data_IF_389680440069
#
_entry.id   IF_389680440069
#
_cell.length_a   1.000
_cell.length_b   1.000
_cell.length_c   1.000
_cell.angle_alpha   90.00
_cell.angle_beta   90.00
_cell.angle_gamma   90.00
#
_symmetry.space_group_name_H-M   'P 1'
#
loop_
_entity.id
_entity.type
_entity.pdbx_description
1 polymer ?
#
# COMPACT_ATOMS: atom_id res chain seq x y z
N UNK A 1 51.12 22.46 19.24
CA UNK A 1 50.04 21.51 19.39
C UNK A 1 48.85 22.53 18.65
N UNK A 2 48.30 23.08 17.50
CA UNK A 2 47.19 23.98 17.11
C UNK A 2 46.64 24.26 17.68
N UNK A 3 46.15 25.43 17.58
CA UNK A 3 44.92 25.47 18.52
C UNK A 3 43.49 24.85 17.36
N UNK A 4 43.41 24.30 16.54
CA UNK A 4 42.54 23.46 15.37
C UNK A 4 42.65 22.15 16.48
N UNK A 5 43.57 21.66 16.37
CA UNK A 5 43.45 20.09 16.97
C UNK A 5 43.29 20.40 18.63
N UNK A 6 42.90 21.31 19.15
CA UNK A 6 42.56 21.47 20.65
C UNK A 6 40.89 21.62 20.34
N UNK A 7 40.62 22.04 18.52
CA UNK A 7 38.84 22.38 19.00
C UNK A 7 38.24 21.20 17.92
N UNK A 8 39.14 20.68 17.48
CA UNK A 8 38.75 19.18 16.89
C UNK A 8 38.57 18.34 18.17
N UNK A 9 39.21 18.23 18.59
CA UNK A 9 39.35 17.11 19.81
C UNK A 9 38.13 17.45 20.90
N UNK A 10 37.91 18.66 21.35
CA UNK A 10 36.59 19.45 21.68
C UNK A 10 35.56 19.05 21.00
N UNK A 11 35.63 19.24 19.81
CA UNK A 11 34.12 18.97 19.07
C UNK A 11 34.02 17.50 19.25
N UNK A 12 35.07 16.42 18.60
CA UNK A 12 35.29 14.74 18.94
C UNK A 12 34.47 14.77 20.67
N UNK A 13 34.68 15.05 21.30
CA UNK A 13 34.52 14.75 22.80
C UNK A 13 33.02 15.18 22.91
N UNK A 14 32.73 16.44 22.81
CA UNK A 14 31.19 16.55 22.59
C UNK A 14 30.13 15.89 21.85
N UNK A 15 30.81 15.21 20.84
CA UNK A 15 29.73 14.44 19.89
C UNK A 15 29.89 13.10 20.68
N UNK A 16 30.80 12.98 21.21
CA UNK A 16 31.13 11.46 21.61
C UNK A 16 30.11 11.12 22.93
N UNK A 17 30.31 12.75 23.83
CA UNK A 17 29.27 12.35 25.29
C UNK A 17 27.82 12.75 24.53
N UNK A 18 27.40 13.60 23.81
CA UNK A 18 25.93 13.49 23.23
C UNK A 18 25.56 11.92 22.29
N UNK A 19 26.42 11.32 21.99
CA UNK A 19 26.08 10.39 21.86
C UNK A 19 25.94 8.82 22.52
N UNK A 20 26.48 8.75 23.83
CA UNK A 20 27.06 8.21 24.86
C UNK A 20 25.62 8.40 25.91
N UNK A 21 24.84 9.39 25.89
CA UNK A 21 23.57 9.62 26.64
C UNK A 21 22.84 9.28 25.93
N UNK A 22 22.86 9.03 24.67
CA UNK A 22 21.33 8.59 23.62
C UNK A 22 21.14 7.20 23.60
N UNK A 23 22.87 6.61 24.08
CA UNK A 23 22.75 5.10 23.57
C UNK A 23 22.50 4.52 25.09
N UNK A 24 21.42 4.64 25.73
CA UNK A 24 21.32 3.97 27.15
C UNK A 24 19.74 3.89 26.74
N UNK A 25 19.14 4.67 26.19
CA UNK A 25 17.54 4.62 26.14
C UNK A 25 16.80 3.80 25.44
N UNK A 26 17.55 3.34 24.45
CA UNK A 26 17.13 2.77 22.82
C UNK A 26 16.12 1.23 23.13
N UNK A 27 16.95 0.23 23.64
CA UNK A 27 16.21 -0.72 23.65
C UNK A 27 14.90 -1.09 24.69
N UNK A 28 15.16 -0.66 25.94
CA UNK A 28 14.06 -0.99 26.69
C UNK A 28 13.21 0.36 26.18
N UNK A 29 13.36 1.44 25.76
CA UNK A 29 12.07 2.32 25.31
C UNK A 29 11.36 2.12 24.48
N UNK A 30 11.95 0.79 23.05
CA UNK A 30 11.35 0.76 21.97
C UNK A 30 10.72 -1.01 22.17
N UNK A 31 10.62 -1.54 23.21
CA UNK A 31 10.20 -2.72 23.73
C UNK A 31 8.90 -1.87 24.43
N UNK A 32 9.63 -0.81 25.63
CA UNK A 32 7.94 -0.49 26.26
C UNK A 32 7.21 -0.15 25.11
N UNK A 33 7.46 1.09 23.90
CA UNK A 33 6.73 1.75 22.62
C UNK A 33 5.74 0.86 22.39
N UNK A 34 6.55 -0.50 21.71
CA UNK A 34 5.85 -1.00 20.68
C UNK A 34 4.88 -2.25 21.13
N UNK A 35 5.17 -2.08 22.43
CA UNK A 35 4.30 -3.64 23.35
C UNK A 35 3.46 -3.10 24.24
N UNK A 36 3.75 -1.88 24.69
CA UNK A 36 2.49 -1.45 25.94
C UNK A 36 0.87 -1.18 26.00
N UNK A 37 0.91 -0.32 24.76
CA UNK A 37 -0.73 -0.46 23.88
C UNK A 37 -1.27 -1.54 23.86
N UNK A 38 -0.43 -2.41 23.38
CA UNK A 38 -1.55 -3.55 23.03
C UNK A 38 -1.75 -4.50 24.91
N UNK A 39 -0.64 -4.54 25.36
CA UNK A 39 -0.92 -4.79 26.96
C UNK A 39 -1.78 -4.05 27.69
N UNK A 40 -1.87 -2.71 27.29
CA UNK A 40 -3.01 -1.82 27.77
C UNK A 40 -4.54 -2.37 27.35
N UNK A 41 -4.17 -2.52 26.33
CA UNK A 41 -5.39 -3.19 25.73
C UNK A 41 -6.17 -4.54 26.11
N UNK A 42 -5.13 -5.36 26.38
CA UNK A 42 -5.49 -6.53 27.07
C UNK A 42 -6.10 -6.56 28.47
N UNK A 43 -5.80 -5.68 29.54
CA UNK A 43 -5.59 -5.07 30.43
C UNK A 43 -6.93 -4.30 30.81
N UNK A 44 -7.82 -4.41 29.57
CA UNK A 44 -9.12 -3.96 29.43
C UNK A 44 -8.85 -2.31 29.79
N UNK A 45 -7.76 -1.17 30.02
CA UNK A 45 -7.51 0.42 29.76
C UNK A 45 -8.04 0.76 28.54
N UNK A 46 -8.88 2.31 29.25
CA UNK A 46 -9.31 3.18 27.75
C UNK A 46 -8.42 3.19 27.30
N UNK A 47 -8.76 3.31 26.02
CA UNK A 47 -8.35 3.86 24.65
C UNK A 47 -7.86 5.36 25.11
N UNK A 48 -8.62 6.29 25.79
CA UNK A 48 -8.33 7.83 26.10
C UNK A 48 -7.08 7.94 26.79
N UNK A 49 -6.90 6.42 27.97
CA UNK A 49 -5.79 6.43 28.67
C UNK A 49 -4.11 5.87 27.80
N UNK A 50 -4.75 5.09 26.62
CA UNK A 50 -3.44 4.90 25.71
C UNK A 50 -3.61 5.77 25.06
N UNK A 51 -4.14 7.15 24.89
CA UNK A 51 -3.58 7.68 24.19
C UNK A 51 -2.76 9.00 24.75
N UNK A 52 -3.10 9.22 25.95
CA UNK A 52 -2.35 10.27 27.09
C UNK A 52 -1.08 9.48 27.13
N UNK A 53 -0.83 7.92 27.42
CA UNK A 53 0.45 7.04 27.53
C UNK A 53 1.19 7.82 26.05
N UNK A 54 0.84 7.27 25.21
CA UNK A 54 1.71 7.54 24.32
C UNK A 54 1.42 9.23 24.13
N UNK A 55 1.39 10.10 24.32
CA UNK A 55 1.31 11.54 24.22
C UNK A 55 2.76 11.66 25.52
N UNK A 56 2.46 11.28 26.48
CA UNK A 56 3.82 11.48 27.36
C UNK A 56 4.56 10.76 26.92
N UNK A 57 5.12 9.44 26.06
CA UNK A 57 6.01 8.79 25.49
C UNK A 57 6.51 9.68 23.92
N UNK A 58 5.80 10.04 23.64
CA UNK A 58 5.76 11.38 22.46
C UNK A 58 6.21 12.28 23.20
N UNK A 59 6.28 13.37 24.02
CA UNK A 59 7.02 13.87 24.86
C UNK A 59 8.46 13.46 25.08
N UNK A 60 8.49 12.29 26.13
CA UNK A 60 9.89 11.64 25.94
C UNK A 60 10.75 11.80 24.92
N UNK A 61 10.38 11.04 24.13
CA UNK A 61 11.23 11.20 22.91
C UNK A 61 11.77 12.10 22.37
N UNK A 62 10.85 13.21 21.75
CA UNK A 62 11.14 14.43 21.71
C UNK A 62 11.90 15.42 22.58
N UNK A 63 11.70 14.93 23.72
CA UNK A 63 12.69 15.76 24.78
C UNK A 63 14.26 15.45 24.75
N UNK A 64 14.45 13.62 24.29
CA UNK A 64 15.57 13.17 24.40
C UNK A 64 16.16 12.81 22.41
N UNK A 65 15.26 13.57 21.96
CA UNK A 65 15.76 14.14 20.74
C UNK A 65 16.00 12.25 19.30
N UNK A 66 14.71 11.12 20.46
CA UNK A 66 14.86 9.92 19.80
C UNK A 66 14.02 9.69 18.82
N UNK A 67 14.77 9.87 17.61
CA UNK A 67 13.21 10.06 16.05
C UNK A 67 12.81 8.20 16.25
N UNK A 68 13.40 7.63 16.57
CA UNK A 68 12.53 6.04 16.24
C UNK A 68 11.21 6.02 17.33
N UNK A 69 11.38 6.44 18.77
CA UNK A 69 10.13 6.84 19.79
C UNK A 69 9.60 7.57 19.39
N UNK A 70 9.59 8.78 18.35
CA UNK A 70 8.49 10.12 18.39
C UNK A 70 7.87 8.90 16.69
N UNK A 71 8.36 8.06 16.11
CA UNK A 71 7.74 7.33 14.75
C UNK A 71 6.80 6.41 15.49
N UNK A 72 6.65 5.38 16.47
CA UNK A 72 6.37 4.67 17.11
C UNK A 72 5.62 5.43 18.16
N UNK A 73 5.45 6.17 18.93
CA UNK A 73 4.48 7.24 19.04
C UNK A 73 4.12 7.52 18.46
N UNK A 74 3.73 8.41 17.34
CA UNK A 74 2.85 8.61 16.25
C UNK A 74 2.05 7.45 15.66
N UNK A 75 3.06 6.43 15.56
CA UNK A 75 1.79 5.01 14.88
C UNK A 75 1.10 4.35 15.90
N UNK A 76 1.00 4.41 17.23
CA UNK A 76 0.67 4.22 18.21
C UNK A 76 -1.15 5.25 18.34
N UNK A 77 -0.49 6.21 18.28
CA UNK A 77 -1.33 7.67 18.20
C UNK A 77 -2.52 7.44 16.92
N UNK A 78 -2.19 7.32 16.16
CA UNK A 78 -2.58 6.81 14.94
C UNK A 78 -3.25 5.61 14.95
N UNK A 79 -2.71 4.45 15.53
CA UNK A 79 -3.87 3.18 15.91
C UNK A 79 -4.73 3.67 16.62
N UNK A 80 -4.86 4.57 18.16
CA UNK A 80 -5.83 4.83 18.59
C UNK A 80 -7.11 6.10 18.06
N UNK A 81 -6.39 7.07 16.98
CA UNK A 81 -7.28 7.61 16.91
C UNK A 81 -8.73 7.19 15.77
N UNK A 82 -8.20 5.84 14.55
CA UNK A 82 -8.80 5.81 13.55
C UNK A 82 -10.04 4.46 14.43
N UNK A 83 -9.84 3.72 15.47
CA UNK A 83 -10.29 2.72 16.28
C UNK A 83 -11.48 3.89 17.09
N UNK A 84 -11.19 5.14 17.38
CA UNK A 84 -12.68 6.13 18.03
C UNK A 84 -12.81 7.28 16.64
N UNK A 85 -12.99 6.36 15.64
CA UNK A 85 -13.31 6.91 14.42
C UNK A 85 -13.19 8.61 14.05
N UNK A 86 -12.13 8.46 14.38
CA UNK A 86 -11.17 9.79 14.02
C UNK A 86 -9.87 9.99 12.91
N UNK A 87 -10.06 9.23 11.69
CA UNK A 87 -9.12 9.08 10.92
C UNK A 87 -8.56 10.13 9.94
N UNK A 88 -8.56 11.36 10.24
CA UNK A 88 -8.67 12.64 10.05
C UNK A 88 -7.00 12.49 10.88
N UNK A 89 -7.26 12.76 12.11
CA UNK A 89 -6.45 12.70 13.33
C UNK A 89 -5.00 11.55 13.01
N UNK A 90 -5.88 10.27 12.78
CA UNK A 90 -4.90 9.14 12.83
C UNK A 90 -4.01 9.40 11.38
N UNK A 91 -4.56 9.80 10.35
CA UNK A 91 -3.68 10.45 9.55
C UNK A 91 -2.91 10.91 9.55
N UNK A 92 -3.20 12.17 10.41
CA UNK A 92 -2.15 13.28 10.61
C UNK A 92 -1.01 12.56 10.97
N UNK A 93 -1.31 11.74 12.50
CA UNK A 93 -0.20 11.28 13.43
C UNK A 93 1.15 10.03 12.24
N UNK A 94 0.40 8.86 11.34
CA UNK A 94 0.52 8.13 10.14
C UNK A 94 1.54 8.96 9.01
N UNK A 95 1.39 9.90 8.88
CA UNK A 95 1.98 10.47 7.85
C UNK A 95 3.29 11.29 8.45
N UNK A 96 3.09 12.04 9.67
CA UNK A 96 4.35 12.43 10.73
C UNK A 96 5.37 11.84 10.78
N UNK A 97 4.76 10.19 11.30
CA UNK A 97 5.78 8.80 11.33
C UNK A 97 5.88 8.81 9.80
N UNK A 98 5.39 8.74 8.81
CA UNK A 98 6.15 8.35 7.30
C UNK A 98 6.88 9.50 7.24
N UNK A 99 6.59 10.49 6.85
CA UNK A 99 7.68 11.66 6.82
C UNK A 99 8.96 11.51 7.54
N UNK A 100 9.15 11.41 9.06
CA UNK A 100 10.67 10.99 9.99
C UNK A 100 10.94 9.66 9.75
N UNK A 101 10.29 8.62 9.31
CA UNK A 101 11.14 7.63 8.80
C UNK A 101 11.56 7.28 7.78
N UNK A 102 11.10 8.34 6.60
CA UNK A 102 11.58 8.53 5.19
C UNK A 102 12.75 9.40 5.60
N UNK A 103 12.59 10.44 6.28
CA UNK A 103 14.22 11.22 6.98
C UNK A 103 15.19 10.82 7.21
N UNK A 104 15.39 9.44 7.74
CA UNK A 104 15.74 9.11 8.71
C UNK A 104 16.02 7.55 8.05
N UNK A 105 15.51 7.16 7.25
CA UNK A 105 15.59 5.23 6.23
C UNK A 105 15.52 4.35 7.47
N UNK A 106 14.19 4.51 8.16
CA UNK A 106 13.65 3.90 9.00
C UNK A 106 14.06 2.29 8.74
N UNK A 107 14.27 1.44 9.26
CA UNK A 107 14.55 0.22 9.77
C UNK A 107 13.29 -0.50 9.42
N UNK A 108 13.37 -1.67 8.27
CA UNK A 108 12.12 -2.53 7.38
C UNK A 108 10.94 -2.58 8.61
N UNK A 109 11.21 -2.72 9.81
CA UNK A 109 9.78 -3.11 10.95
C UNK A 109 8.87 -1.96 10.73
N UNK A 110 9.66 -0.48 11.11
CA UNK A 110 8.90 0.39 10.79
C UNK A 110 7.95 0.75 9.78
N UNK A 111 9.05 0.92 8.38
CA UNK A 111 8.45 0.79 6.97
C UNK A 111 6.71 -0.01 7.09
N UNK A 112 6.90 -1.29 7.52
CA UNK A 112 5.84 -2.61 7.41
C UNK A 112 4.75 -1.97 8.33
N UNK A 113 5.24 -1.64 9.88
CA UNK A 113 4.13 -1.24 10.82
C UNK A 113 3.50 0.12 10.50
N UNK A 114 3.70 1.02 9.64
CA UNK A 114 3.27 2.19 9.01
C UNK A 114 2.89 2.00 8.06
N UNK A 115 2.54 1.50 6.87
CA UNK A 115 1.93 1.03 5.67
C UNK A 115 0.85 -0.22 6.09
N UNK A 116 1.05 -0.69 7.33
CA UNK A 116 -0.35 -1.67 7.79
C UNK A 116 -1.42 -0.70 8.53
N UNK A 117 -0.63 -0.08 9.08
CA UNK A 117 -1.75 1.20 9.81
C UNK A 117 -2.23 1.64 8.33
N UNK A 118 -1.30 2.50 7.81
CA UNK A 118 -2.04 3.12 6.41
C UNK A 118 -3.50 2.58 6.35
N UNK A 119 -3.42 0.83 5.88
CA UNK A 119 -4.14 0.40 5.32
C UNK A 119 -5.35 -0.01 6.30
N UNK A 120 -5.15 0.06 7.69
CA UNK A 120 -6.60 -0.57 8.68
C UNK A 120 -7.48 1.12 8.42
N UNK A 121 -6.57 2.28 8.79
CA UNK A 121 -7.51 3.73 8.21
C UNK A 121 -8.43 3.66 7.18
N UNK A 122 -7.85 3.06 6.04
CA UNK A 122 -8.37 3.40 4.53
C UNK A 122 -9.56 2.05 5.01
N UNK A 123 -9.21 0.99 5.60
CA UNK A 123 -10.22 -0.13 5.38
C UNK A 123 -11.37 0.40 6.17
N UNK A 124 -11.27 0.96 7.94
CA UNK A 124 -12.45 1.52 8.38
C UNK A 124 -13.61 2.61 7.40
N UNK A 125 -12.69 3.36 6.54
CA UNK A 125 -13.09 4.37 5.54
C UNK A 125 -14.02 3.69 4.88
N UNK A 126 -14.32 2.39 4.32
CA UNK A 126 -14.27 1.75 3.46
C UNK A 126 -13.54 1.81 1.79
N UNK A 127 -12.14 2.58 1.79
CA UNK A 127 -11.86 2.50 0.95
C UNK A 127 -10.98 1.11 0.80
N UNK A 128 -11.53 0.30 0.10
CA UNK A 128 -10.92 -1.06 0.16
C UNK A 128 -9.52 -1.25 -0.90
N UNK A 129 -9.54 -0.42 -1.87
CA UNK A 129 -8.52 -0.87 -3.18
C UNK A 129 -7.22 0.04 -2.19
N UNK A 130 -7.64 0.92 -1.52
CA UNK A 130 -6.59 1.39 -1.31
C UNK A 130 -6.32 1.00 -0.21
N UNK A 131 -6.96 0.60 0.98
CA UNK A 131 -6.39 -0.31 1.60
C UNK A 131 -5.62 -1.39 1.50
N UNK A 132 -6.30 -2.40 0.66
CA UNK A 132 -5.37 -3.60 -0.21
C UNK A 132 -4.20 -3.06 -0.87
N UNK A 133 -3.88 -1.61 -1.31
CA UNK A 133 -2.72 -1.35 -2.05
C UNK A 133 -1.38 -1.29 -0.67
N UNK A 134 -2.13 -0.51 0.69
CA UNK A 134 -1.04 -0.19 1.28
C UNK A 134 -0.73 -1.24 2.26
N UNK A 135 -1.78 -2.50 2.39
CA UNK A 135 -1.55 -3.66 3.11
C UNK A 135 -0.73 -4.80 2.37
N UNK A 136 -0.78 -4.48 0.60
CA UNK A 136 0.84 -4.91 -0.12
C UNK A 136 2.30 -4.31 -0.19
N UNK A 137 2.03 -3.20 0.42
CA UNK A 137 3.03 -2.25 0.55
C UNK A 137 3.94 -2.88 1.96
N UNK A 138 2.45 -3.59 3.02
CA UNK A 138 2.99 -3.81 4.26
C UNK A 138 3.32 -5.55 4.13
N UNK A 139 2.82 -6.02 3.51
CA UNK A 139 3.47 -7.69 3.27
C UNK A 139 4.86 -7.36 2.50
N UNK A 140 5.13 -6.08 1.50
CA UNK A 140 6.61 -6.54 0.91
C UNK A 140 7.56 -6.19 2.01
N UNK A 141 6.98 -5.27 2.60
CA UNK A 141 8.16 -4.56 3.70
C UNK A 141 8.58 -5.85 5.26
N UNK A 142 7.35 -6.25 5.64
CA UNK A 142 7.18 -7.24 6.77
C UNK A 142 7.93 -8.75 5.98
N UNK A 143 7.63 -9.42 4.57
CA UNK A 143 8.56 -9.98 4.47
C UNK A 143 9.95 -10.43 4.59
N UNK A 144 10.39 -9.45 4.81
CA UNK A 144 11.90 -8.59 4.83
C UNK A 144 12.23 -8.15 6.04
N UNK A 145 11.13 -8.79 7.20
CA UNK A 145 11.33 -8.90 8.74
C UNK A 145 12.43 -10.11 8.88
N UNK A 146 13.62 -9.88 9.47
CA UNK A 146 14.47 -10.99 9.95
C UNK A 146 13.45 -12.12 11.00
N UNK A 147 13.82 -13.22 10.61
CA UNK A 147 12.77 -14.34 11.10
C UNK A 147 12.96 -14.03 12.54
N UNK A 148 11.13 -13.79 13.37
CA UNK A 148 10.98 -13.81 14.63
C UNK A 148 9.87 -14.08 15.13
N UNK A 149 9.56 -14.21 16.44
CA UNK A 149 7.83 -13.82 16.68
C UNK A 149 7.38 -12.83 16.22
N UNK A 150 8.02 -11.18 16.64
CA UNK A 150 7.43 -10.43 16.04
C UNK A 150 6.81 -10.80 14.31
N UNK A 151 8.01 -11.05 13.43
CA UNK A 151 7.42 -11.53 12.07
C UNK A 151 5.98 -11.83 12.05
N UNK A 152 6.34 -13.35 12.72
CA UNK A 152 5.16 -13.76 12.80
C UNK A 152 3.56 -13.31 12.65
N UNK A 153 3.43 -12.56 14.31
CA UNK A 153 2.12 -11.99 14.74
C UNK A 153 1.92 -10.80 13.62
N UNK A 154 3.14 -9.53 12.83
CA UNK A 154 2.58 -8.99 12.52
C UNK A 154 2.27 -9.59 10.56
N UNK A 155 2.96 -10.78 9.73
CA UNK A 155 2.20 -11.12 8.67
C UNK A 155 0.96 -11.71 8.91
N UNK A 156 1.04 -12.51 10.59
CA UNK A 156 -0.63 -12.90 10.58
C UNK A 156 -1.46 -11.69 10.70
N UNK A 157 -1.22 -10.85 11.56
CA UNK A 157 -2.01 -9.90 10.99
C UNK A 157 -2.34 -8.83 9.79
N UNK A 158 -1.05 -8.85 9.03
CA UNK A 158 -1.29 -8.06 7.74
C UNK A 158 -2.43 -9.26 6.82
N UNK A 159 -2.04 -10.67 7.07
CA UNK A 159 -3.04 -11.42 5.96
C UNK A 159 -4.15 -11.66 6.40
N UNK A 160 -4.36 -11.62 7.92
CA UNK A 160 -5.95 -11.55 8.37
C UNK A 160 -5.94 -9.99 7.51
N UNK A 161 -5.94 -9.02 7.65
CA UNK A 161 -7.16 -7.55 7.53
C UNK A 161 -6.53 -7.62 5.88
N UNK A 162 -5.70 -7.80 5.38
CA UNK A 162 -6.47 -8.35 4.08
C UNK A 162 -7.12 -9.82 3.33
N UNK A 163 -6.99 -10.60 4.30
CA UNK A 163 -8.85 -11.71 4.11
C UNK A 163 -9.76 -10.86 3.94
N UNK A 164 -9.91 -9.96 5.15
CA UNK A 164 -11.43 -9.24 5.10
C UNK A 164 -11.19 -8.51 4.25
N UNK A 165 -10.30 -7.76 3.61
CA UNK A 165 -10.46 -6.88 2.71
C UNK A 165 -11.03 -7.31 1.58
N UNK A 166 -11.04 -8.50 1.27
CA UNK A 166 -11.37 -9.59 0.27
C UNK A 166 -12.62 -10.23 0.37
N UNK A 167 -13.36 -9.87 1.59
CA UNK A 167 -14.64 -11.01 1.84
C UNK A 167 -15.35 -10.05 0.73
N UNK A 168 -15.22 -8.94 1.16
CA UNK A 168 -16.51 -8.19 0.67
C UNK A 168 -16.48 -7.38 -1.08
N UNK A 169 -15.00 -7.89 -1.45
CA UNK A 169 -14.41 -8.00 -2.93
C UNK A 169 -14.42 -8.83 -4.09
N UNK A 170 -13.91 -9.65 -3.47
CA UNK A 170 -13.38 -11.24 -3.98
C UNK A 170 -13.33 -12.34 -3.03
N UNK A 171 -14.29 -13.13 -2.64
CA UNK A 171 -14.52 -13.93 -1.27
C UNK A 171 -13.28 -14.77 -1.09
N UNK A 172 -12.85 -15.95 -2.35
CA UNK A 172 -12.17 -17.28 -2.38
C UNK A 172 -10.78 -16.89 -2.45
N UNK A 173 -10.33 -15.19 -2.67
CA UNK A 173 -9.16 -15.01 -2.07
C UNK A 173 -8.87 -14.35 -0.71
N UNK A 174 -10.37 -14.44 0.02
CA UNK A 174 -10.49 -14.24 1.47
C UNK A 174 -9.75 -15.36 2.09
N UNK A 175 -10.53 -16.37 1.68
CA UNK A 175 -9.67 -17.50 2.22
C UNK A 175 -8.43 -18.22 2.28
N UNK A 176 -7.96 -17.87 0.81
CA UNK A 176 -6.47 -18.26 1.11
C UNK A 176 -5.82 -17.29 1.35
N UNK A 177 -5.91 -15.91 1.72
CA UNK A 177 -5.19 -15.10 3.19
C UNK A 177 -5.61 -15.49 4.28
N UNK A 178 -6.00 -16.19 4.73
CA UNK A 178 -6.95 -16.50 5.81
C UNK A 178 -5.95 -18.17 6.50
N UNK A 179 -5.72 -18.69 5.47
CA UNK A 179 -5.32 -19.71 5.42
C UNK A 179 -3.47 -19.32 5.50
N UNK A 180 -3.33 -18.72 4.34
CA UNK A 180 -1.56 -18.57 4.72
C UNK A 180 -1.22 -17.57 5.93
N UNK A 181 -2.34 -16.46 6.35
CA UNK A 181 -2.41 -16.20 8.13
C UNK A 181 -2.13 -17.61 8.89
N UNK A 182 -2.72 -18.53 8.93
CA UNK A 182 -3.05 -19.37 10.05
C UNK A 182 -1.58 -20.35 9.75
N UNK A 183 -1.15 -20.57 8.72
CA UNK A 183 0.28 -21.09 8.46
C UNK A 183 1.54 -20.14 9.07
N UNK A 184 1.18 -18.50 9.41
CA UNK A 184 2.73 -18.32 9.67
C UNK A 184 2.40 -17.96 11.36
N UNK A 185 1.61 -18.07 11.43
CA UNK A 185 0.88 -17.73 13.12
C UNK A 185 -0.31 -18.56 13.65
N UNK A 186 -0.82 -19.80 14.92
CA UNK A 186 -1.66 -20.14 15.24
C UNK A 186 -2.40 -19.01 16.22
N UNK A 187 -3.23 -18.56 15.43
CA UNK A 187 -4.10 -17.15 15.88
C UNK A 187 -6.21 -18.00 16.24
N UNK A 188 -6.31 -17.53 17.45
CA UNK A 188 -8.11 -17.92 17.59
C UNK A 188 -8.72 -17.09 16.41
N UNK A 189 -8.27 -15.41 16.20
CA UNK A 189 -8.79 -15.30 15.35
C UNK A 189 -8.82 -14.84 14.02
N UNK A 190 -7.57 -15.39 13.34
CA UNK A 190 -7.77 -16.43 12.07
C UNK A 190 -8.53 -17.58 12.01
N UNK A 191 -8.88 -18.35 12.92
CA UNK A 191 -9.35 -19.77 12.54
C UNK A 191 -11.14 -19.13 13.03
N UNK A 192 -11.49 -18.22 13.24
CA UNK A 192 -13.03 -17.48 13.55
C UNK A 192 -12.84 -17.03 12.28
N UNK A 193 -11.96 -16.31 11.32
CA UNK A 193 -12.35 -15.69 10.67
C UNK A 193 -12.19 -16.63 9.18
N UNK A 194 -11.93 -18.15 9.30
CA UNK A 194 -11.76 -19.07 8.22
C UNK A 194 -13.21 -19.30 8.79
N UNK A 195 -13.87 -19.87 9.55
CA UNK A 195 -15.30 -20.02 10.20
C UNK A 195 -16.32 -19.25 9.74
N UNK A 196 -16.10 -17.63 9.45
CA UNK A 196 -16.86 -16.50 9.17
C UNK A 196 -17.16 -16.99 7.54
N UNK A 197 -16.14 -17.18 6.79
CA UNK A 197 -16.22 -17.14 5.53
C UNK A 197 -16.97 -18.52 4.91
N UNK A 198 -16.78 -19.66 5.60
CA UNK A 198 -17.78 -20.90 5.07
C UNK A 198 -19.16 -20.37 5.62
N UNK A 199 -19.45 -20.24 7.29
CA UNK A 199 -20.75 -19.60 6.89
C UNK A 199 -21.73 -18.61 6.29
N UNK A 200 -20.90 -17.16 5.64
CA UNK A 200 -21.25 -16.25 4.59
C UNK A 200 -21.49 -17.00 3.85
N UNK A 201 -20.63 -17.73 3.03
CA UNK A 201 -20.77 -18.67 2.39
C UNK A 201 -22.10 -19.74 1.88
N UNK A 202 -22.41 -20.38 2.95
CA UNK A 202 -23.01 -20.82 3.41
C UNK A 202 -22.80 -22.56 2.72
N UNK A 203 -21.76 -22.47 2.89
CA UNK A 203 -20.57 -23.93 2.59
C UNK A 203 -19.91 -24.88 3.64
N UNK A 204 -19.67 -26.03 3.78
CA UNK A 204 -19.01 -26.45 4.77
C UNK A 204 -19.59 -26.46 6.06
N UNK A 205 -20.51 -26.13 6.79
CA UNK A 205 -21.07 -25.75 8.10
C UNK A 205 -20.24 -26.59 8.95
N UNK A 206 -19.79 -27.77 8.85
CA UNK A 206 -19.28 -28.73 9.83
C UNK A 206 -17.93 -27.88 10.08
N UNK A 207 -17.01 -27.49 9.22
CA UNK A 207 -15.99 -27.09 9.07
C UNK A 207 -15.58 -25.57 9.39
N UNK A 208 -16.65 -24.86 9.45
CA UNK A 208 -17.05 -23.58 10.17
C UNK A 208 -17.47 -23.93 11.43
N UNK A 209 -17.99 -25.06 12.28
CA UNK A 209 -17.95 -25.46 13.77
C UNK A 209 -16.45 -25.90 14.29
N UNK A 210 -15.94 -26.10 13.46
CA UNK A 210 -14.95 -26.89 13.44
C UNK A 210 -13.72 -26.19 13.88
N UNK A 211 -13.65 -25.10 12.85
CA UNK A 211 -12.56 -23.88 13.28
C UNK A 211 -13.19 -22.65 14.27
N UNK A 212 -14.49 -22.58 14.52
CA UNK A 212 -14.67 -21.95 15.79
C UNK A 212 -14.35 -22.52 16.80
N UNK A 213 -14.87 -23.95 17.30
CA UNK A 213 -14.31 -24.98 18.36
C UNK A 213 -12.77 -24.99 18.75
N UNK A 214 -11.94 -25.02 17.09
CA UNK A 214 -10.46 -24.61 17.15
C UNK A 214 -10.13 -23.13 18.01
N UNK A 215 -10.98 -22.07 17.56
CA UNK A 215 -10.54 -20.86 18.16
C UNK A 215 -11.02 -20.52 19.25
N UNK A 216 -11.89 -20.95 20.02
CA UNK A 216 -12.43 -21.19 21.17
C UNK A 216 -11.79 -22.27 22.13
N UNK A 217 -10.99 -23.19 21.68
CA UNK A 217 -9.88 -23.47 22.70
C UNK A 217 -8.95 -23.19 22.79
N UNK A 218 -8.29 -22.19 21.70
CA UNK A 218 -7.41 -20.94 21.68
C UNK A 218 -7.78 -19.90 22.66
N UNK A 219 -8.97 -19.42 22.98
CA UNK A 219 -9.32 -18.19 23.95
C UNK A 219 -8.65 -19.27 24.83
N UNK A 220 -9.82 -19.89 25.56
CA UNK A 220 -9.56 -20.16 26.63
C UNK A 220 -8.11 -20.58 27.21
N UNK A 221 -7.16 -20.96 26.55
CA UNK A 221 -5.61 -21.25 27.12
C UNK A 221 -4.86 -19.95 26.97
N UNK A 222 -5.58 -19.09 26.58
CA UNK A 222 -4.69 -17.57 26.57
C UNK A 222 -5.19 -17.03 28.58
N UNK A 223 -4.39 -16.76 29.08
CA UNK A 223 -4.35 -15.93 30.48
C UNK A 223 -5.13 -14.75 30.51
N UNK A 224 -5.04 -13.87 29.09
CA UNK A 224 -5.18 -12.25 28.82
C UNK A 224 -6.16 -12.47 27.34
N UNK A 225 -7.49 -12.22 27.51
CA UNK A 225 -7.62 -12.33 26.24
C UNK A 225 -8.64 -10.47 25.97
N UNK A 226 -8.60 -10.30 24.85
CA UNK A 226 -9.18 -9.29 24.64
C UNK A 226 -10.40 -9.48 24.39
N UNK A 227 -11.37 -8.79 25.22
CA UNK A 227 -12.95 -9.02 25.27
C UNK A 227 -13.61 -8.97 23.55
N UNK A 228 -13.28 -8.02 23.34
CA UNK A 228 -13.51 -7.61 21.83
C UNK A 228 -13.29 -8.90 20.96
N UNK A 229 -12.39 -9.85 21.01
CA UNK A 229 -11.81 -11.04 20.10
C UNK A 229 -13.22 -12.12 20.52
N UNK A 230 -13.51 -12.48 21.93
CA UNK A 230 -14.85 -13.18 22.44
C UNK A 230 -15.91 -12.69 21.87
N UNK A 231 -15.89 -11.38 21.48
CA UNK A 231 -17.32 -10.64 21.26
C UNK A 231 -17.73 -11.26 19.48
N UNK A 232 -16.50 -10.63 18.74
CA UNK A 232 -16.45 -11.65 17.33
C UNK A 232 -16.59 -12.97 16.95
N UNK A 233 -15.80 -14.00 18.12
CA UNK A 233 -16.28 -15.50 18.06
C UNK A 233 -17.51 -15.68 18.61
N UNK A 234 -18.40 -14.92 19.45
CA UNK A 234 -19.81 -15.73 19.85
C UNK A 234 -20.69 -15.11 18.68
N UNK A 235 -20.19 -13.76 18.03
CA UNK A 235 -20.75 -13.61 17.32
C UNK A 235 -20.91 -14.22 16.28
N UNK A 236 -20.11 -15.06 15.54
CA UNK A 236 -20.02 -16.30 14.45
C UNK A 236 -20.34 -17.35 14.95
N UNK A 237 -20.72 -17.51 16.28
CA UNK A 237 -21.41 -18.90 16.51
C UNK A 237 -22.74 -18.36 16.18
N UNK A 238 -23.28 -17.08 16.92
CA UNK A 238 -24.71 -17.01 16.37
C UNK A 238 -24.85 -16.65 15.01
N UNK A 239 -23.80 -16.55 14.09
CA UNK A 239 -23.55 -16.87 12.56
C UNK A 239 -24.13 -18.37 12.39
N UNK A 240 -23.45 -19.00 12.71
CA UNK A 240 -23.73 -20.41 12.20
C UNK A 240 -24.78 -20.74 12.86
N UNK A 241 -25.47 -20.56 14.29
CA UNK A 241 -26.43 -21.17 14.69
C UNK A 241 -27.64 -20.38 13.18
N UNK A 242 -27.95 -19.26 13.30
CA UNK A 242 -28.60 -19.12 12.65
C UNK A 242 -28.93 -19.33 11.12
N UNK A 243 -27.41 -20.05 10.03
CA UNK A 243 -27.89 -21.17 9.33
C UNK A 243 -28.34 -21.97 9.27
N UNK A 244 -28.77 -22.64 10.57
CA UNK A 244 -29.73 -24.03 11.16
C UNK A 244 -30.81 -23.37 11.81
N UNK A 245 -30.77 -22.58 11.28
CA UNK A 245 -32.53 -21.60 12.42
C UNK A 245 -32.22 -21.98 13.37
N UNK A 246 -32.05 -22.52 14.63
CA UNK A 246 -31.37 -22.38 15.91
C UNK A 246 -32.06 -21.12 16.93
N UNK A 247 -32.77 -20.55 16.86
CA UNK A 247 -32.89 -18.91 17.00
C UNK A 247 -32.79 -18.74 18.56
N UNK A 248 -33.17 -19.80 19.46
CA UNK A 248 -32.94 -19.53 20.91
C UNK A 248 -31.02 -19.83 20.90
N UNK A 249 -30.10 -20.40 20.28
CA UNK A 249 -29.35 -20.52 20.38
C UNK A 249 -28.55 -19.37 19.64
N UNK A 250 -29.03 -18.85 18.68
CA UNK A 250 -28.52 -17.26 18.12
C UNK A 250 -28.64 -16.51 19.05
N UNK A 251 -30.14 -16.31 19.60
CA UNK A 251 -29.94 -15.08 20.79
C UNK A 251 -29.27 -15.76 21.74
N UNK A 252 -28.64 -16.29 22.71
CA UNK A 252 -27.54 -16.81 23.31
C UNK A 252 -26.52 -16.49 23.19
N UNK A 253 -25.69 -16.83 22.02
CA UNK A 253 -24.23 -16.63 21.18
C UNK A 253 -24.47 -14.58 20.98
N UNK A 254 -25.31 -14.21 20.72
CA UNK A 254 -25.45 -12.61 20.38
C UNK A 254 -25.00 -11.96 21.65
N UNK A 255 -26.57 -12.33 22.56
CA UNK A 255 -26.16 -11.71 24.28
C UNK A 255 -24.98 -12.29 24.93
N UNK A 256 -24.56 -13.15 24.77
CA UNK A 256 -22.78 -13.17 25.19
C UNK A 256 -22.27 -12.68 24.21
N UNK A 257 -22.44 -12.38 22.59
CA UNK A 257 -21.32 -11.55 21.63
C UNK A 257 -21.41 -9.73 22.38
N UNK A 258 -22.81 -9.72 23.15
CA UNK A 258 -22.84 -8.05 23.01
C UNK A 258 -22.31 -7.66 24.75
N UNK A 259 -22.37 -8.77 25.70
CA UNK A 259 -21.44 -8.76 26.79
C UNK A 259 -19.97 -8.44 26.74
N UNK A 260 -19.49 -8.94 26.13
CA UNK A 260 -17.98 -8.66 25.75
C UNK A 260 -17.61 -7.35 24.65
N UNK A 261 -18.82 -7.31 23.86
CA UNK A 261 -18.79 -5.89 23.26
C UNK A 261 -18.78 -4.61 23.94
N UNK A 262 -18.99 -4.82 25.46
CA UNK A 262 -20.16 -3.51 26.15
C UNK A 262 -18.84 -2.39 26.33
N UNK A 263 -17.57 -2.49 25.61
CA UNK A 263 -16.67 -1.25 25.74
C UNK A 263 -16.81 -0.30 24.68
N UNK A 264 -18.01 -0.42 23.74
CA UNK A 264 -18.32 0.70 22.55
C UNK A 264 -17.06 0.79 21.47
N UNK A 265 -16.68 -0.32 21.13
CA UNK A 265 -15.06 0.32 20.35
C UNK A 265 -15.38 -0.98 18.94
N UNK A 266 -15.99 -0.79 18.37
CA UNK A 266 -16.10 -1.23 17.08
C UNK A 266 -17.67 -1.61 16.25
N UNK A 267 -17.89 -0.22 15.36
CA UNK A 267 -19.14 0.44 15.48
C UNK A 267 -19.87 -0.67 14.24
N UNK A 268 -18.82 -1.67 13.61
CA UNK A 268 -19.72 -2.15 12.54
C UNK A 268 -20.03 -3.30 13.15
N UNK A 269 -19.28 -4.04 13.70
CA UNK A 269 -19.57 -5.32 14.44
C UNK A 269 -20.75 -5.63 15.70
N UNK A 270 -20.90 -4.23 16.58
CA UNK A 270 -21.95 -3.83 17.09
C UNK A 270 -23.19 -3.87 16.14
N UNK A 271 -23.47 -3.02 15.46
CA UNK A 271 -24.41 -2.74 14.34
C UNK A 271 -25.02 -4.23 14.04
N UNK A 272 -23.66 -4.90 13.32
CA UNK A 272 -24.16 -6.54 13.07
C UNK A 272 -25.08 -7.44 14.29
N UNK A 273 -24.41 -7.05 15.62
CA UNK A 273 -24.66 -7.78 16.44
C UNK A 273 -26.33 -7.34 16.68
N UNK A 274 -26.58 -6.28 16.66
CA UNK A 274 -27.70 -5.76 16.84
C UNK A 274 -28.89 -5.86 15.74
N UNK A 275 -28.32 -5.74 14.72
CA UNK A 275 -29.24 -5.93 13.38
C UNK A 275 -29.74 -7.55 13.50
N UNK A 276 -28.81 -8.35 13.54
CA UNK A 276 -29.26 -10.32 13.97
C UNK A 276 -29.96 -10.42 15.00
N UNK A 277 -29.44 -9.78 16.12
CA UNK A 277 -30.11 -9.85 17.17
C UNK A 277 -32.25 -9.59 17.44
N UNK A 278 -32.16 -8.27 16.45
CA UNK A 278 -33.77 -7.88 16.37
C UNK A 278 -34.21 -8.48 15.17
N UNK A 279 -33.44 -9.29 14.16
CA UNK A 279 -34.07 -10.06 13.11
C UNK A 279 -34.08 -11.44 13.83
N UNK A 280 -33.86 -11.70 14.87
CA UNK A 280 -34.25 -13.01 15.54
C UNK A 280 -34.96 -12.95 16.63
N UNK A 281 -35.28 -12.00 17.25
CA UNK A 281 -36.58 -11.95 18.10
C UNK A 281 -37.82 -11.63 17.12
N UNK A 282 -38.15 -10.92 16.30
CA UNK A 282 -38.79 -10.90 15.25
C UNK A 282 -39.45 -12.22 14.41
N UNK A 283 -38.51 -13.16 14.16
CA UNK A 283 -38.49 -14.50 14.16
C UNK A 283 -39.39 -15.54 15.00
N UNK A 284 -38.80 -15.10 16.73
CA UNK A 284 -39.44 -15.60 17.60
C UNK A 284 -40.75 -14.61 18.09
N UNK A 285 -41.43 -13.64 17.80
CA UNK A 285 -42.12 -13.23 18.15
C UNK A 285 -41.73 -12.64 19.31
N UNK A 286 -40.64 -11.96 19.81
CA UNK A 286 -40.76 -11.12 20.67
C UNK A 286 -40.29 -9.81 20.66
N UNK A 287 -41.42 -9.04 20.26
CA UNK A 287 -41.90 -7.73 19.99
C UNK A 287 -40.65 -6.95 20.58
N UNK A 288 -41.48 -6.48 21.90
CA UNK A 288 -40.97 -6.05 22.76
C UNK A 288 -39.65 -6.30 22.87
N UNK A 289 -38.69 -6.97 22.73
CA UNK A 289 -37.31 -7.36 23.07
C UNK A 289 -36.77 -7.34 21.52
N UNK A 290 -36.98 -7.18 20.16
CA UNK A 290 -37.04 -6.49 19.52
C UNK A 290 -37.42 -5.11 19.23
N UNK A 291 -38.05 -4.36 19.96
CA UNK A 291 -38.00 -3.01 20.05
C UNK A 291 -37.11 -2.29 20.85
N UNK A 292 -36.90 -3.02 21.56
CA UNK A 292 -35.37 -2.55 23.10
C UNK A 292 -34.09 -2.75 21.97
N UNK A 293 -33.77 -3.38 21.17
CA UNK A 293 -32.82 -3.82 20.29
C UNK A 293 -32.44 -2.76 19.48
N UNK A 294 -33.48 -2.29 18.81
CA UNK A 294 -33.81 -1.46 17.80
C UNK A 294 -33.83 0.01 18.19
N UNK A 295 -34.15 0.53 19.50
CA UNK A 295 -33.69 1.33 19.65
C UNK A 295 -31.98 1.90 20.87
N UNK A 296 -31.60 0.66 20.82
CA UNK A 296 -30.62 0.48 21.07
C UNK A 296 -29.42 0.83 20.10
N UNK A 297 -30.22 0.34 18.68
CA UNK A 297 -29.17 0.06 17.84
C UNK A 297 -29.30 1.69 17.04
N UNK A 298 -30.47 2.44 17.21
CA UNK A 298 -30.73 3.72 16.87
C UNK A 298 -29.61 4.51 17.36
N UNK A 299 -29.71 4.74 18.48
CA UNK A 299 -29.08 5.74 19.61
C UNK A 299 -27.73 5.15 19.54
N UNK A 300 -27.17 4.11 19.55
CA UNK A 300 -25.65 3.83 18.74
C UNK A 300 -25.47 3.85 17.13
N UNK A 301 -26.24 3.88 16.63
CA UNK A 301 -26.27 4.35 14.91
C UNK A 301 -26.03 6.23 14.98
N UNK A 302 -26.92 7.02 15.84
CA UNK A 302 -26.66 8.26 15.88
C UNK A 302 -25.82 8.82 16.03
N UNK A 303 -25.08 8.23 17.40
CA UNK A 303 -23.89 9.39 17.78
C UNK A 303 -22.55 9.01 16.95
N UNK A 304 -22.95 8.19 15.91
CA UNK A 304 -21.63 8.11 15.17
C UNK A 304 -21.80 8.85 13.56
N UNK A 305 -23.18 9.12 12.83
CA UNK A 305 -23.15 9.64 11.82
C UNK A 305 -22.67 10.65 11.20
N UNK A 306 -22.53 11.90 11.87
CA UNK A 306 -21.72 13.01 12.66
C UNK A 306 -19.93 12.77 12.17
N UNK A 307 -19.83 12.21 12.52
CA UNK A 307 -18.19 11.78 12.75
C UNK A 307 -17.67 11.45 11.35
N UNK A 308 -18.49 10.62 10.99
CA UNK A 308 -17.79 9.87 9.34
C UNK A 308 -17.88 10.61 8.27
N UNK A 309 -19.33 11.36 8.03
CA UNK A 309 -19.05 12.14 7.00
C UNK A 309 -18.15 13.03 6.89
N UNK A 310 -17.85 13.58 7.88
CA UNK A 310 -16.94 14.66 7.83
C UNK A 310 -15.17 14.17 7.64
N UNK A 311 -14.92 12.82 8.54
CA UNK A 311 -14.17 12.43 8.14
C UNK A 311 -13.72 11.70 6.58
N UNK A 312 -14.84 11.30 5.80
CA UNK A 312 -14.44 11.17 4.48
C UNK A 312 -14.50 11.90 3.64
N UNK A 313 -15.02 13.05 4.27
CA UNK A 313 -14.94 14.52 2.92
C UNK A 313 -13.42 14.99 3.56
N UNK A 314 -13.19 15.01 4.44
CA UNK A 314 -11.31 15.23 5.17
C UNK A 314 -10.44 14.18 4.44
N UNK A 315 -10.60 12.84 4.34
CA UNK A 315 -10.03 11.92 3.96
C UNK A 315 -9.57 12.47 2.37
N UNK A 316 -11.17 12.50 1.86
CA UNK A 316 -10.54 12.98 -0.30
C UNK A 316 -9.98 14.05 -0.23
N UNK A 317 -10.56 15.34 0.86
CA UNK A 317 -9.79 16.47 0.93
C UNK A 317 -8.17 16.72 0.58
N UNK A 318 -7.00 14.91 2.01
CA UNK A 318 -6.04 14.85 1.93
C UNK A 318 -5.76 14.27 1.11
N UNK A 319 -6.38 13.24 0.20
CA UNK A 319 -5.71 12.23 -1.07
C UNK A 319 -5.82 13.61 -1.75
N UNK A 320 -6.48 14.18 -2.18
CA UNK A 320 -6.80 15.36 -3.28
C UNK A 320 -5.40 15.99 -3.22
N UNK A 321 -4.97 16.80 -1.82
CA UNK A 321 -3.72 17.56 -1.88
C UNK A 321 -2.83 16.60 -1.53
N UNK A 322 -2.47 15.27 -1.73
CA UNK A 322 -1.70 14.24 -2.04
C UNK A 322 -1.44 14.05 -3.21
N UNK A 323 -2.36 14.25 -4.22
CA UNK A 323 -2.72 14.24 -5.45
C UNK A 323 -1.79 14.89 -6.37
N UNK A 324 -2.79 16.49 -5.48
CA UNK A 324 -2.16 17.51 -6.15
C UNK A 324 -0.82 17.72 -5.85
N UNK A 325 -0.27 17.92 -5.03
CA UNK A 325 1.16 18.08 -4.74
C UNK A 325 2.19 17.18 -5.15
N UNK A 326 1.63 15.83 -5.96
CA UNK A 326 2.37 14.73 -6.52
C UNK A 326 2.25 15.10 -8.08
N UNK A 327 1.34 15.50 -8.47
CA UNK A 327 1.30 16.43 -10.14
C UNK A 327 2.31 17.27 -9.58
N UNK A 328 2.34 18.45 -8.84
CA UNK A 328 2.90 19.57 -8.62
C UNK A 328 4.30 19.48 -8.00
N UNK A 329 4.90 18.17 -7.56
CA UNK A 329 6.19 18.04 -7.40
C UNK A 329 6.74 18.82 -8.69
N UNK A 330 7.42 19.46 -8.51
CA UNK A 330 8.41 19.85 -9.62
C UNK A 330 9.33 19.13 -9.76
N UNK A 331 9.02 18.06 -11.28
CA UNK A 331 10.46 17.31 -11.78
C UNK A 331 11.99 17.95 -11.89
N UNK A 332 12.39 17.62 -10.71
CA UNK A 332 13.19 18.65 -10.41
C UNK A 332 14.07 19.32 -11.47
N UNK A 333 14.34 20.54 -11.68
CA UNK A 333 14.82 21.54 -12.63
C UNK A 333 16.33 21.51 -12.79
N UNK A 334 16.46 20.29 -11.68
CA UNK A 334 18.22 20.08 -11.49
C UNK A 334 18.73 19.22 -12.82
N UNK A 335 17.80 18.39 -13.11
CA UNK A 335 18.61 17.52 -14.61
C UNK A 335 18.37 18.47 -16.24
N UNK A 336 17.61 19.17 -16.17
CA UNK A 336 17.63 20.53 -16.94
C UNK A 336 18.36 21.48 -16.69
N UNK A 337 18.90 22.19 -15.53
CA UNK A 337 19.95 23.03 -15.18
C UNK A 337 21.56 22.21 -15.83
N UNK A 338 21.73 20.70 -15.25
CA UNK A 338 22.60 19.96 -16.07
C UNK A 338 22.86 19.89 -16.93
N UNK A 339 21.72 19.67 -17.53
CA UNK A 339 21.91 19.69 -19.16
C UNK A 339 22.39 20.94 -20.18
N UNK A 340 21.80 22.15 -19.45
CA UNK A 340 21.87 23.85 -19.79
C UNK A 340 23.27 23.88 -19.90
N UNK A 341 24.41 23.18 -18.22
CA UNK A 341 25.13 23.78 -17.93
C UNK A 341 26.37 22.99 -18.82
N UNK A 342 25.89 21.53 -19.60
CA UNK A 342 26.43 20.75 -20.15
C UNK A 342 26.76 21.01 -21.74
N UNK A 343 25.85 21.63 -22.07
CA UNK A 343 25.67 22.15 -23.37
C UNK A 343 26.49 23.62 -23.81
N UNK A 344 26.22 24.35 -22.34
CA UNK A 344 27.30 25.65 -22.60
C UNK A 344 28.88 25.62 -22.37
N UNK A 345 29.28 24.08 -21.69
CA UNK A 345 30.25 23.82 -21.55
C UNK A 345 30.60 23.41 -22.92
N UNK A 346 29.86 22.53 -23.67
CA UNK A 346 29.98 21.92 -25.07
C UNK A 346 30.46 23.12 -26.27
N UNK A 347 29.59 24.45 -25.94
CA UNK A 347 29.89 25.54 -26.98
C UNK A 347 31.15 26.10 -26.65
N UNK A 348 31.53 25.88 -25.29
CA UNK A 348 32.67 26.84 -25.15
C UNK A 348 34.02 26.04 -25.60
N UNK A 349 33.93 24.74 -25.65
CA UNK A 349 34.91 23.81 -25.94
C UNK A 349 35.43 24.12 -27.60
N UNK A 350 33.83 23.91 -28.12
CA UNK A 350 33.68 24.15 -30.04
C UNK A 350 34.67 25.54 -30.27
N UNK A 351 33.76 26.68 -29.35
CA UNK A 351 34.63 27.92 -29.37
C UNK A 351 35.57 28.01 -29.55
N UNK A 352 36.52 27.71 -28.36
CA UNK A 352 38.02 27.25 -28.50
C UNK A 352 39.04 26.80 -29.04
N UNK A 353 37.95 26.01 -30.17
CA UNK A 353 38.69 25.09 -30.81
C UNK A 353 38.81 25.66 -32.21
N UNK A 354 37.65 26.32 -32.34
CA UNK A 354 37.21 27.37 -33.66
C UNK A 354 38.58 27.95 -33.47
N UNK A 355 38.40 28.95 -32.42
CA UNK A 355 39.47 30.24 -32.53
C UNK A 355 40.85 29.70 -32.83
N UNK A 356 41.05 28.26 -32.10
CA UNK A 356 42.76 28.25 -32.06
C UNK A 356 42.74 27.06 -33.21
N UNK A 357 42.12 27.51 -34.07
CA UNK A 357 42.18 26.88 -35.62
C UNK A 357 42.73 27.62 -36.33
N UNK A 358 43.99 28.39 -36.73
CA UNK A 358 44.30 29.56 -37.78
C UNK A 358 44.31 28.76 -39.02
N UNK A 359 42.95 28.97 -39.71
CA UNK A 359 42.74 28.43 -41.01
C UNK A 359 43.91 28.83 -41.83
N UNK A 360 44.55 28.53 -42.94
CA UNK A 360 45.63 29.00 -44.25
C UNK A 360 44.40 29.24 -45.66
N UNK A 361 44.38 29.37 -46.62
CA UNK A 361 43.62 28.84 -47.20
C UNK A 361 44.25 28.58 -48.29
N UNK A 362 44.01 27.65 -49.69
CA UNK A 362 44.78 27.67 -50.64
C UNK A 362 43.61 26.53 -51.42
N UNK A 363 43.61 26.67 -52.83
CA UNK A 363 42.47 26.13 -53.90
C UNK A 363 42.90 25.29 -54.57
N UNK A 364 41.77 24.21 -54.92
CA UNK A 364 42.14 23.13 -55.73
C UNK A 364 43.26 22.24 -56.24
N UNK A 365 42.58 21.08 -56.25
CA UNK A 365 42.49 20.01 -57.58
C UNK A 365 42.24 18.80 -56.74
N UNK A 366 41.28 18.06 -58.41
CA UNK A 366 41.08 16.94 -58.39
C UNK A 366 41.40 15.56 -58.32
N UNK A 367 40.91 14.16 -58.31
CA UNK A 367 41.33 12.73 -59.24
C UNK A 367 40.94 11.96 -58.15
N UNK A 368 40.09 10.87 -58.81
CA UNK A 368 40.04 9.67 -58.04
C UNK A 368 40.16 8.27 -57.44
N UNK A 369 40.12 7.61 -56.39
CA UNK A 369 39.98 6.17 -56.37
C UNK A 369 41.27 5.74 -55.81
N UNK A 370 41.36 4.28 -55.00
CA UNK A 370 40.71 3.62 -54.42
C UNK A 370 41.84 3.43 -53.04
N UNK A 371 40.76 2.51 -52.20
CA UNK A 371 40.91 1.54 -50.96
C UNK A 371 42.10 1.88 -50.08
N UNK A 372 42.21 1.66 -48.72
CA UNK A 372 42.69 1.12 -47.56
C UNK A 372 42.22 1.00 -46.41
N UNK A 373 41.77 -0.22 -45.51
CA UNK A 373 41.05 0.16 -44.52
C UNK A 373 41.92 0.56 -43.45
N UNK A 374 41.23 0.79 -42.17
CA UNK A 374 41.72 0.80 -40.42
C UNK A 374 40.55 1.00 -39.86
N UNK A 375 40.29 -0.48 -39.00
CA UNK A 375 38.93 -0.49 -38.16
C UNK A 375 39.69 0.31 -36.67
N UNK A 376 38.77 0.40 -35.84
CA UNK A 376 38.50 0.40 -34.39
C UNK A 376 38.15 1.83 -33.95
N UNK A 377 37.19 2.21 -33.05
CA UNK A 377 36.16 1.62 -32.21
C UNK A 377 35.71 2.84 -31.63
N UNK A 378 34.31 2.16 -32.29
CA UNK A 378 33.00 3.15 -31.00
C UNK A 378 31.43 2.34 -31.05
N UNK A 379 31.65 0.89 -31.43
CA UNK A 379 30.06 0.27 -31.45
C UNK A 379 29.05 1.31 -30.37
N UNK A 380 28.34 2.13 -31.20
CA UNK A 380 26.60 1.82 -30.26
C UNK A 380 26.11 0.66 -30.54
N UNK A 381 25.61 0.10 -29.87
CA UNK A 381 24.97 -0.78 -29.41
C UNK A 381 23.87 -1.34 -30.37
N UNK A 382 24.31 -2.37 -31.19
CA UNK A 382 23.23 -2.48 -32.31
C UNK A 382 22.03 -3.52 -31.85
N UNK A 383 21.07 -2.17 -31.47
CA UNK A 383 19.49 -2.98 -30.91
C UNK A 383 19.18 -3.76 -31.62
N UNK A 384 19.43 -5.38 -31.67
CA UNK A 384 18.44 -6.08 -32.79
C UNK A 384 16.83 -6.12 -31.89
N UNK A 385 16.31 -6.78 -32.97
CA UNK A 385 15.08 -6.62 -33.04
C UNK A 385 14.66 -8.22 -31.62
N UNK A 386 15.90 -8.94 -31.57
CA UNK A 386 15.75 -9.83 -30.55
C UNK A 386 15.65 -9.31 -29.28
N UNK A 387 16.65 -8.50 -29.28
CA UNK A 387 17.16 -7.42 -28.12
C UNK A 387 16.00 -6.82 -27.13
N UNK A 388 15.28 -6.25 -28.43
CA UNK A 388 13.63 -5.27 -28.67
C UNK A 388 12.53 -6.18 -27.70
N UNK A 389 12.33 -7.49 -28.35
CA UNK A 389 11.85 -8.41 -28.18
C UNK A 389 11.50 -9.39 -26.37
N UNK A 390 12.58 -8.94 -26.08
CA UNK A 390 13.73 -9.51 -24.81
C UNK A 390 13.31 -8.44 -23.49
N UNK A 391 13.87 -7.23 -24.18
CA UNK A 391 13.57 -6.04 -23.53
C UNK A 391 12.00 -5.85 -23.52
N UNK A 392 10.95 -5.93 -23.96
CA UNK A 392 9.40 -6.00 -23.76
C UNK A 392 9.29 -6.96 -23.08
N UNK A 393 9.41 -8.62 -22.60
CA UNK A 393 8.94 -9.40 -22.20
C UNK A 393 9.72 -9.10 -20.79
N UNK A 394 10.67 -8.58 -20.40
CA UNK A 394 11.13 -8.39 -19.02
C UNK A 394 10.78 -7.05 -18.37
N UNK A 395 10.17 -6.18 -19.12
CA UNK A 395 9.87 -5.30 -18.72
C UNK A 395 10.62 -3.73 -18.71
N UNK A 396 12.11 -4.00 -19.04
CA UNK A 396 13.00 -3.13 -19.47
C UNK A 396 12.28 -1.89 -19.18
N UNK A 397 12.80 -0.87 -18.37
CA UNK A 397 12.55 0.48 -18.55
C UNK A 397 13.20 1.16 -19.37
N UNK A 398 14.27 0.53 -20.25
CA UNK A 398 14.62 1.51 -21.58
C UNK A 398 13.76 0.88 -22.91
N UNK A 399 13.21 -0.09 -22.66
CA UNK A 399 12.30 -0.22 -23.78
C UNK A 399 11.56 0.28 -24.78
N UNK A 400 10.94 1.67 -24.34
CA UNK A 400 10.13 2.78 -25.13
C UNK A 400 11.27 3.26 -25.82
N UNK A 401 12.58 3.42 -25.48
CA UNK A 401 13.73 3.94 -25.81
C UNK A 401 14.42 3.25 -27.11
N UNK A 402 14.68 1.78 -26.81
CA UNK A 402 14.83 0.99 -27.22
C UNK A 402 14.17 0.42 -28.96
N UNK A 403 12.54 0.93 -28.68
CA UNK A 403 12.09 0.90 -29.86
C UNK A 403 11.80 1.84 -30.83
N UNK A 404 11.90 3.22 -29.99
CA UNK A 404 12.16 4.59 -30.78
C UNK A 404 13.56 3.96 -31.38
N UNK A 405 14.59 3.62 -31.20
CA UNK A 405 15.69 3.69 -31.65
C UNK A 405 15.32 2.86 -33.11
N UNK A 406 14.63 1.88 -33.17
CA UNK A 406 14.60 1.01 -34.25
C UNK A 406 13.33 1.37 -34.93
N UNK A 407 12.18 2.28 -34.24
CA UNK A 407 11.40 2.88 -34.82
C UNK A 407 10.89 4.52 -34.71
N UNK A 408 12.25 5.07 -35.49
CA UNK A 408 12.11 6.70 -35.20
C UNK A 408 10.83 7.45 -35.68
N UNK A 409 10.23 7.00 -36.20
CA UNK A 409 8.64 8.19 -36.99
C UNK A 409 7.73 7.32 -36.57
N UNK A 410 7.92 5.99 -36.10
CA UNK A 410 6.17 5.24 -35.28
C UNK A 410 5.01 6.36 -34.63
N UNK A 411 6.40 6.53 -33.69
CA UNK A 411 5.36 7.39 -32.40
C UNK A 411 4.88 8.37 -33.25
N UNK A 412 5.85 9.77 -33.76
CA UNK A 412 5.79 10.43 -34.48
C UNK A 412 4.49 10.57 -35.60
N UNK A 413 4.20 9.61 -36.24
CA UNK A 413 3.46 8.75 -37.66
C UNK A 413 1.81 8.99 -36.89
N UNK A 414 1.59 8.46 -35.43
CA UNK A 414 0.61 7.90 -34.83
C UNK A 414 0.23 9.36 -33.58
N UNK A 415 0.90 10.78 -33.36
CA UNK A 415 0.50 11.87 -32.99
C UNK A 415 0.47 12.35 -34.06
N UNK A 416 0.57 12.78 -34.95
CA UNK A 416 0.36 13.29 -36.11
C UNK A 416 -1.25 13.25 -36.69
N UNK A 417 -1.72 11.77 -36.41
CA UNK A 417 -3.23 11.59 -36.54
C UNK A 417 -4.09 12.16 -35.93
N UNK A 418 -3.50 11.64 -34.34
CA UNK A 418 -3.89 12.25 -32.69
C UNK A 418 -3.16 12.74 -32.00
N UNK A 419 -3.12 13.93 -32.01
CA UNK A 419 -2.05 14.79 -30.47
C UNK A 419 -2.72 14.29 -29.36
N UNK A 420 -3.80 14.01 -28.93
CA UNK A 420 -4.30 13.70 -27.99
C UNK A 420 -3.98 12.26 -26.88
N UNK A 421 -3.51 11.37 -27.83
CA UNK A 421 -2.41 10.11 -27.91
C UNK A 421 -1.61 10.51 -26.49
N UNK A 422 -2.09 9.70 -25.44
CA UNK A 422 -1.21 9.74 -24.28
C UNK A 422 -0.36 8.93 -24.56
N UNK A 423 1.00 9.16 -24.10
CA UNK A 423 2.69 8.18 -23.53
C UNK A 423 1.90 6.93 -23.29
N UNK A 424 1.26 6.48 -22.35
CA UNK A 424 0.99 5.02 -21.66
C UNK A 424 0.14 4.57 -23.01
N UNK A 425 -0.51 4.84 -24.04
CA UNK A 425 -1.41 4.85 -24.99
C UNK A 425 -0.56 4.42 -26.17
N UNK A 426 0.72 5.11 -26.62
CA UNK A 426 1.83 5.11 -27.15
C UNK A 426 2.64 3.80 -27.13
N UNK A 427 3.09 3.27 -25.41
CA UNK A 427 3.30 2.43 -25.19
C UNK A 427 3.01 1.30 -25.38
N UNK A 428 1.62 1.04 -25.37
CA UNK A 428 0.88 -0.31 -25.69
C UNK A 428 1.09 -0.43 -26.70
N UNK A 429 0.72 0.51 -27.84
CA UNK A 429 1.15 0.83 -29.45
C UNK A 429 2.30 0.09 -30.11
N UNK A 430 3.43 0.24 -29.23
CA UNK A 430 4.74 -0.29 -29.09
C UNK A 430 4.60 -2.00 -29.23
N UNK A 431 3.72 -2.67 -28.06
CA UNK A 431 3.77 -3.49 -27.59
C UNK A 431 2.86 -4.27 -28.78
N UNK A 432 1.68 -4.09 -29.56
CA UNK A 432 1.01 -4.45 -30.15
C UNK A 432 1.41 -4.27 -31.80
N UNK A 433 2.57 -3.83 -32.10
CA UNK A 433 3.34 -3.25 -33.15
C UNK A 433 4.28 -4.67 -33.43
N UNK A 434 4.65 -4.71 -32.03
CA UNK A 434 5.61 -5.85 -31.96
C UNK A 434 4.82 -7.34 -31.87
N UNK A 435 3.46 -7.46 -32.29
CA UNK A 435 2.54 -8.50 -32.51
C UNK A 435 2.39 -9.49 -30.91
N UNK A 436 2.96 -8.81 -29.98
CA UNK A 436 1.97 -9.77 -28.82
C UNK A 436 1.03 -9.42 -28.71
N UNK A 437 0.34 -10.98 -28.20
CA UNK A 437 -0.91 -11.27 -27.91
C UNK A 437 -1.36 -10.20 -26.56
N UNK A 438 -3.12 -10.01 -26.66
CA UNK A 438 -3.67 -9.39 -25.78
C UNK A 438 -3.35 -10.23 -24.20
N UNK A 439 -3.19 -11.18 -23.95
CA UNK A 439 -3.00 -11.71 -22.64
C UNK A 439 -1.04 -11.56 -22.43
N UNK A 440 -0.40 -12.11 -23.33
CA UNK A 440 1.31 -11.74 -23.63
C UNK A 440 1.17 -10.33 -22.98
N UNK A 441 0.58 -9.00 -23.24
CA UNK A 441 0.26 -7.92 -23.31
C UNK A 441 -0.25 -7.49 -21.63
N UNK A 442 -0.85 -8.35 -21.27
CA UNK A 442 -1.64 -8.30 -20.16
C UNK A 442 -0.61 -8.50 -18.93
N UNK A 443 -0.16 -9.77 -19.24
CA UNK A 443 0.99 -10.10 -18.37
C UNK A 443 2.29 -9.26 -17.84
N UNK A 444 2.60 -9.04 -19.37
CA UNK A 444 3.67 -8.34 -18.68
C UNK A 444 3.51 -6.74 -18.27
N UNK A 445 2.40 -6.02 -18.47
CA UNK A 445 2.09 -4.87 -17.96
C UNK A 445 1.42 -4.91 -16.56
N UNK A 446 1.10 -6.07 -15.88
CA UNK A 446 0.09 -6.67 -14.92
C UNK A 446 -1.19 -6.26 -14.87
N UNK A 447 -1.78 -6.23 -15.67
CA UNK A 447 -3.48 -5.74 -16.20
C UNK A 447 -4.00 -7.11 -16.41
N UNK A 448 -5.37 -6.57 -16.05
CA UNK A 448 -6.35 -7.62 -17.04
C UNK A 448 -6.37 -8.00 -18.32
N UNK A 449 -6.69 -9.28 -19.02
CA UNK A 449 -6.79 -9.04 -20.56
C UNK A 449 -7.92 -8.16 -21.05
N UNK A 450 -9.21 -7.80 -19.84
CA UNK A 450 -10.54 -7.11 -20.19
C UNK A 450 -9.91 -5.54 -19.99
N UNK A 451 -9.01 -5.05 -19.54
CA UNK A 451 -8.50 -4.03 -19.26
C UNK A 451 -7.18 -3.62 -20.73
N UNK A 452 -6.89 -4.89 -21.43
CA UNK A 452 -5.86 -4.51 -22.54
C UNK A 452 -6.58 -4.24 -23.95
N UNK A 453 -7.69 -4.96 -24.06
CA UNK A 453 -9.48 -4.94 -24.44
C UNK A 453 -9.34 -3.80 -24.95
N UNK A 454 -9.87 -3.41 -23.70
CA UNK A 454 -10.96 -2.26 -23.72
C UNK A 454 -10.14 -0.52 -24.11
N UNK A 455 -8.30 -0.70 -23.71
CA UNK A 455 -7.66 0.13 -24.10
C UNK A 455 -7.33 0.33 -25.75
N UNK A 456 -7.45 -0.88 -25.92
CA UNK A 456 -7.23 -1.30 -27.65
C UNK A 456 -8.44 -0.74 -28.58
N UNK A 457 -9.77 -0.55 -27.60
CA UNK A 457 -11.32 -0.37 -28.04
C UNK A 457 -11.26 1.56 -28.17
N UNK A 458 -10.50 1.97 -27.09
CA UNK A 458 -10.53 3.53 -26.44
C UNK A 458 -9.35 3.84 -28.04
N UNK A 459 -7.96 3.36 -28.30
CA UNK A 459 -7.07 3.59 -28.87
C UNK A 459 -7.69 3.89 -30.62
N UNK A 460 -8.48 2.07 -30.70
CA UNK A 460 -9.06 2.87 -32.01
C UNK A 460 -10.03 3.42 -32.28
N UNK A 461 -10.77 4.23 -31.40
CA UNK A 461 -11.72 5.37 -31.63
C UNK A 461 -11.10 6.54 -31.51
N UNK A 462 -9.85 6.75 -30.92
CA UNK A 462 -9.32 7.40 -30.73
C UNK A 462 -7.93 7.80 -32.16
N UNK A 463 -7.62 6.82 -33.15
CA UNK A 463 -6.98 6.81 -33.99
C UNK A 463 -8.00 6.66 -35.14
N UNK A 464 -9.36 6.84 -35.18
CA UNK A 464 -10.10 6.86 -36.12
C UNK A 464 -10.35 5.42 -37.27
N UNK A 465 -10.13 4.34 -36.58
CA UNK A 465 -9.73 3.24 -37.25
C UNK A 465 -11.17 2.56 -37.47
N UNK A 466 -11.47 1.84 -38.41
CA UNK A 466 -12.73 1.10 -38.87
C UNK A 466 -13.20 0.11 -38.24
N UNK A 467 -13.88 -0.33 -38.04
CA UNK A 467 -14.57 -1.55 -37.16
C UNK A 467 -13.76 -3.02 -38.03
N UNK A 468 -13.76 -2.65 -39.13
CA UNK A 468 -13.40 -4.07 -40.11
C UNK A 468 -11.88 -3.95 -40.60
N UNK A 469 -11.34 -2.78 -39.90
CA UNK A 469 -9.85 -2.82 -40.06
C UNK A 469 -9.02 -3.89 -38.75
N UNK A 470 -8.07 -4.66 -39.17
CA UNK A 470 -7.52 -5.22 -37.95
C UNK A 470 -6.00 -4.27 -37.26
N UNK A 471 -5.96 -3.99 -36.39
CA UNK A 471 -5.25 -2.50 -35.79
C UNK A 471 -3.80 -3.52 -35.98
N UNK A 472 -3.62 -4.31 -35.73
CA UNK A 472 -2.17 -4.96 -36.13
C UNK A 472 -1.84 -5.04 -37.47
N UNK A 473 -2.40 -5.11 -38.69
CA UNK A 473 -2.09 -4.90 -39.58
C UNK A 473 -2.13 -2.95 -39.79
N UNK A 474 -3.12 -3.06 -39.33
CA UNK A 474 -3.53 -0.98 -39.93
C UNK A 474 -1.98 -0.45 -39.13
N UNK A 475 -1.12 -0.99 -37.92
CA UNK A 475 -0.51 -0.72 -37.54
C UNK A 475 1.09 -0.69 -38.21
N UNK A 476 1.08 -1.98 -38.84
CA UNK A 476 2.43 -2.54 -40.18
C UNK A 476 2.42 -1.68 -40.77
N UNK A 477 1.21 -0.65 -41.53
CA UNK A 477 1.15 0.27 -42.49
C UNK A 477 1.97 1.39 -42.32
N UNK A 478 2.82 1.51 -41.22
CA UNK A 478 3.42 2.48 -40.63
C UNK A 478 5.04 2.09 -40.65
N UNK A 479 4.99 0.79 -41.32
CA UNK A 479 6.37 0.33 -41.45
C UNK A 479 6.56 0.16 -43.20
N UNK A 480 6.81 1.21 -44.16
CA UNK A 480 7.51 0.86 -45.28
C UNK A 480 8.33 2.11 -45.44
#
# INVERSE_FOLDING_TARGET
>A
MNFISKIKIVIFTIISFIRLDAQKLEPQFDSMIILQPERMLDQRISRQEIINWNNKMLEKAKKNNYQKGIIWANINLGIQYYNLAKPDISLKHLNAAKKLADEISADVETYAKIYQEFSQVYYTLGLLDISIKYNAKALYWGNKIPKSSYKNRFLNFAYNSRAGSFTNIQSDSALYYYHKSASVFVSPTTYSGIADYYIRKNVHLDSAKFYLNKAEALFKAQKDVNPYSLSVLYYRYGLLHAKNNRNDEVIKFLEKSLLYASNGKNRQHLLNVYNLLAETYNKTGDINKEKKILDEYKKFNESYKDAQAKSVQITIENLEKQLTKKENKPTSNILIYFLFLALLLGLASVFYFIRNKKVPISEENIVLEEHTESINDNIKPIVTLDDLYESAKTRDPNFYTKFQNLYPDFFKNISEINSEIQKNELHLLAYIYLNFETKEIADILFLSPKTIQNKKHNIRKKLNIQSSEDLYIWLKSFYQ
#
